data_IF_583897279849
#
_entry.id   IF_583897279849
#
_cell.length_a   1.000
_cell.length_b   1.000
_cell.length_c   1.000
_cell.angle_alpha   90.00
_cell.angle_beta   90.00
_cell.angle_gamma   90.00
#
_symmetry.space_group_name_H-M   'P 1'
#
loop_
_entity.id
_entity.type
_entity.pdbx_description
1 polymer ?
#
# COMPACT_ATOMS: atom_id res chain seq x y z
N UNK A 1 3.08 -35.89 -10.73
CA UNK A 1 3.03 -33.98 -11.47
C UNK A 1 1.74 -33.65 -10.05
N UNK A 2 1.71 -32.03 -9.88
CA UNK A 2 1.41 -31.05 -9.11
C UNK A 2 0.09 -30.73 -10.12
N UNK A 3 -1.15 -30.57 -9.55
CA UNK A 3 -2.40 -30.16 -9.86
C UNK A 3 -2.14 -28.81 -9.13
N UNK A 4 -2.33 -27.78 -9.81
CA UNK A 4 -2.19 -26.26 -9.37
C UNK A 4 -3.82 -25.70 -9.45
N UNK A 5 -4.29 -24.45 -9.09
CA UNK A 5 -5.74 -24.54 -9.51
C UNK A 5 -5.99 -23.15 -8.34
N UNK A 6 -6.42 -22.11 -9.04
CA UNK A 6 -6.80 -20.66 -8.18
C UNK A 6 -7.71 -21.66 -7.58
N UNK A 7 -8.05 -20.56 -6.96
CA UNK A 7 -9.33 -20.50 -5.57
C UNK A 7 -9.71 -19.02 -4.90
N UNK A 8 -11.23 -19.00 -4.56
CA UNK A 8 -11.79 -17.66 -4.25
C UNK A 8 -11.82 -18.35 -2.66
N UNK A 9 -11.48 -16.81 -1.81
CA UNK A 9 -11.40 -17.13 -0.37
C UNK A 9 -12.78 -16.29 -0.27
N UNK A 10 -13.93 -17.02 0.65
CA UNK A 10 -14.91 -16.60 0.97
C UNK A 10 -14.84 -17.39 2.23
N UNK A 11 -15.40 -16.85 3.26
CA UNK A 11 -16.49 -16.87 4.78
C UNK A 11 -15.92 -17.94 5.12
N UNK A 12 -14.41 -17.55 5.29
CA UNK A 12 -13.36 -18.50 5.78
C UNK A 12 -12.83 -20.00 4.53
N UNK A 13 -13.30 -20.03 3.82
CA UNK A 13 -13.04 -21.45 2.82
C UNK A 13 -12.86 -21.04 1.55
N UNK A 14 -11.54 -21.56 1.08
CA UNK A 14 -10.69 -21.63 0.04
C UNK A 14 -11.91 -22.29 -0.98
N UNK A 15 -12.52 -21.56 -1.79
CA UNK A 15 -12.98 -22.62 -3.15
C UNK A 15 -12.22 -22.50 -4.24
N UNK A 16 -12.10 -23.62 -4.74
CA UNK A 16 -11.06 -24.07 -6.25
C UNK A 16 -12.33 -23.51 -7.29
N UNK A 17 -11.62 -23.18 -8.33
CA UNK A 17 -12.45 -22.95 -9.54
C UNK A 17 -12.71 -23.85 -10.18
N UNK A 18 -11.81 -24.83 -10.11
CA UNK A 18 -11.95 -26.57 -10.24
C UNK A 18 -12.34 -27.45 -9.74
N UNK A 19 -12.59 -28.45 -9.99
CA UNK A 19 -13.15 -29.68 -9.18
C UNK A 19 -11.51 -30.42 -9.06
N UNK A 20 -11.50 -30.21 -7.48
CA UNK A 20 -10.09 -31.28 -7.28
C UNK A 20 -10.03 -32.38 -6.39
N UNK A 21 -9.50 -33.57 -7.08
CA UNK A 21 -9.96 -35.05 -6.55
C UNK A 21 -9.05 -35.09 -5.08
N UNK A 22 -9.30 -34.43 -4.41
CA UNK A 22 -8.71 -34.61 -3.20
C UNK A 22 -9.53 -34.91 -2.11
N UNK A 23 -8.99 -35.82 -1.08
CA UNK A 23 -9.89 -36.67 -0.07
C UNK A 23 -9.96 -35.58 1.07
N UNK A 24 -10.84 -36.18 1.93
CA UNK A 24 -10.98 -35.35 3.34
C UNK A 24 -9.82 -35.33 4.32
N UNK A 25 -8.97 -33.96 4.60
CA UNK A 25 -8.28 -33.75 5.92
C UNK A 25 -6.85 -34.05 4.86
N UNK A 26 -6.86 -34.05 3.74
CA UNK A 26 -5.59 -33.99 2.71
C UNK A 26 -4.89 -32.74 2.51
N UNK A 27 -3.89 -32.50 3.02
CA UNK A 27 -2.72 -31.63 2.78
C UNK A 27 -2.33 -31.06 1.68
N UNK A 28 -2.49 -29.50 1.74
CA UNK A 28 -2.40 -28.83 0.17
C UNK A 28 -1.74 -27.47 0.67
N UNK A 29 -0.63 -27.12 -0.28
CA UNK A 29 0.13 -25.66 -0.32
C UNK A 29 -1.21 -24.45 -0.69
N UNK A 30 -1.13 -23.56 -0.13
CA UNK A 30 -1.27 -22.02 -0.43
C UNK A 30 -0.71 -21.39 -0.77
N UNK A 31 -0.64 -20.10 -2.33
CA UNK A 31 0.21 -20.33 -2.08
C UNK A 31 -0.80 -18.32 -2.39
N UNK A 32 -0.49 -17.45 -2.04
CA UNK A 32 -0.74 -15.67 -2.15
C UNK A 32 -0.43 -15.13 -2.67
N UNK A 33 -0.35 -14.47 -3.86
CA UNK A 33 0.02 -13.72 -4.53
C UNK A 33 -0.88 -11.91 -4.30
N UNK A 34 -0.23 -11.08 -3.92
CA UNK A 34 -0.76 -9.81 -3.71
C UNK A 34 -0.92 -8.82 -5.25
N UNK A 35 -1.91 -9.10 -5.87
CA UNK A 35 -2.43 -8.31 -7.52
C UNK A 35 -1.78 -7.01 -6.90
N UNK A 36 -0.98 -6.25 -7.71
CA UNK A 36 -0.67 -5.17 -7.48
C UNK A 36 -1.89 -4.10 -7.49
N UNK A 37 -2.14 -3.45 -6.62
CA UNK A 37 -3.34 -2.62 -6.75
C UNK A 37 -2.89 -1.41 -7.00
N UNK A 38 -2.61 -1.58 -8.47
CA UNK A 38 -2.36 0.31 -9.26
C UNK A 38 -3.11 1.04 -8.75
N UNK A 39 -3.99 1.17 -8.42
CA UNK A 39 -4.94 2.11 -8.09
C UNK A 39 -4.68 2.66 -6.85
N UNK A 40 -4.18 2.50 -6.22
CA UNK A 40 -3.41 2.44 -4.77
C UNK A 40 -1.92 3.14 -4.84
N UNK A 41 -1.72 2.80 -6.00
CA UNK A 41 0.40 3.81 -6.46
C UNK A 41 -0.04 4.96 -7.02
N UNK A 42 -1.50 5.35 -7.97
CA UNK A 42 -1.99 5.72 -8.62
C UNK A 42 -2.53 7.21 -7.47
N UNK A 43 -3.06 7.01 -6.89
CA UNK A 43 -3.64 7.36 -5.51
C UNK A 43 -2.94 8.08 -4.93
N UNK A 44 -1.80 7.60 -4.63
CA UNK A 44 -0.46 8.32 -3.35
C UNK A 44 0.34 9.42 -4.50
N UNK A 45 0.18 8.83 -5.86
CA UNK A 45 0.90 9.79 -6.86
C UNK A 45 0.32 10.99 -6.56
N UNK A 46 -1.14 10.79 -6.86
CA UNK A 46 -2.24 12.16 -7.12
C UNK A 46 -1.83 13.23 -5.51
N UNK A 47 -1.59 11.93 -4.22
CA UNK A 47 -2.53 12.99 -3.67
C UNK A 47 -0.76 13.90 -3.61
N UNK A 48 0.44 13.42 -3.30
CA UNK A 48 1.90 13.74 -3.32
C UNK A 48 1.67 15.13 -4.18
N UNK A 49 0.85 14.75 -5.73
CA UNK A 49 1.69 16.34 -6.39
C UNK A 49 0.10 17.13 -6.38
N UNK A 50 -0.92 17.15 -5.36
CA UNK A 50 -1.62 18.16 -4.95
C UNK A 50 -0.91 18.69 -3.48
N UNK A 51 0.02 17.92 -3.00
CA UNK A 51 0.34 18.86 -1.65
C UNK A 51 1.41 19.68 -2.47
N UNK A 52 2.51 18.90 -3.09
CA UNK A 52 3.43 19.86 -3.83
C UNK A 52 3.08 20.55 -4.62
N UNK A 53 2.23 20.98 -5.17
CA UNK A 53 1.34 22.53 -5.74
C UNK A 53 0.87 23.45 -4.76
N UNK A 54 0.30 22.63 -3.73
CA UNK A 54 -0.38 23.44 -2.18
C UNK A 54 0.86 24.54 -2.07
N UNK A 55 1.88 23.53 -1.58
CA UNK A 55 3.06 24.14 -0.75
C UNK A 55 3.76 24.87 -1.57
N UNK A 56 4.11 24.86 -3.36
CA UNK A 56 4.33 25.96 -3.93
C UNK A 56 3.71 27.18 -4.24
N UNK A 57 2.24 27.05 -3.98
CA UNK A 57 1.13 28.09 -4.01
C UNK A 57 1.15 29.01 -3.33
N UNK A 58 1.84 28.43 -1.75
CA UNK A 58 1.81 29.29 -0.68
C UNK A 58 3.06 29.97 -0.55
N UNK A 59 3.84 30.58 -1.19
CA UNK A 59 4.60 31.42 -1.37
C UNK A 59 4.89 31.44 -0.42
N UNK A 60 5.85 30.63 0.84
CA UNK A 60 6.00 30.92 1.89
C UNK A 60 7.91 31.68 1.52
N UNK A 61 7.96 32.94 2.03
CA UNK A 61 9.08 33.67 1.61
C UNK A 61 9.44 34.40 3.48
N UNK A 62 10.77 34.46 3.69
CA UNK A 62 10.75 35.19 4.90
C UNK A 62 11.40 36.66 4.56
N UNK A 63 11.47 37.47 4.95
CA UNK A 63 11.90 38.83 4.23
C UNK A 63 13.07 39.31 5.51
N UNK A 64 12.92 38.57 6.59
CA UNK A 64 13.69 38.88 8.14
C UNK A 64 14.95 37.66 8.11
N UNK A 65 15.36 37.87 8.83
CA UNK A 65 16.99 37.25 9.34
C UNK A 65 15.98 35.56 9.82
N UNK A 66 16.23 34.58 9.19
CA UNK A 66 15.72 33.37 9.57
C UNK A 66 16.13 32.88 11.10
N UNK A 67 15.28 32.32 12.08
CA UNK A 67 15.98 32.11 13.44
C UNK A 67 17.15 31.16 13.19
N UNK A 68 17.88 31.20 13.89
CA UNK A 68 18.93 30.25 14.49
C UNK A 68 18.53 28.76 15.14
N UNK A 69 18.67 27.81 15.01
CA UNK A 69 18.13 26.82 15.71
C UNK A 69 18.24 26.93 17.15
N UNK A 70 19.06 27.30 17.88
CA UNK A 70 18.71 27.93 18.79
C UNK A 70 17.47 28.66 19.63
N UNK A 71 17.23 29.65 18.67
CA UNK A 71 15.67 30.11 18.61
C UNK A 71 14.61 29.17 18.70
N UNK A 72 15.03 28.34 17.59
CA UNK A 72 14.13 27.29 17.21
C UNK A 72 13.49 26.25 17.66
N UNK A 73 14.35 26.52 18.90
CA UNK A 73 14.32 25.38 19.79
C UNK A 73 14.56 25.37 21.15
N UNK A 74 13.76 27.11 21.25
CA UNK A 74 13.96 27.37 22.56
C UNK A 74 15.36 26.94 23.36
N UNK A 75 16.73 26.65 23.01
CA UNK A 75 17.65 26.37 23.80
C UNK A 75 18.25 27.46 24.56
N UNK A 76 18.32 27.39 25.79
CA UNK A 76 19.38 28.57 26.31
C UNK A 76 20.49 28.79 26.19
#
# INVERSE_FOLDING_TARGET
>A
MAQVTEAIYTHGVLKPKEQLALREAQRVRLIVEALADDTAREDRSRALRRLLAGIEGMSFFSRERLPSRDELHDRP
#
